data_IF_282448181095
#
_entry.id   IF_282448181095
#
_cell.length_a   1.000
_cell.length_b   1.000
_cell.length_c   1.000
_cell.angle_alpha   90.00
_cell.angle_beta   90.00
_cell.angle_gamma   90.00
#
_symmetry.space_group_name_H-M   'P 1'
#
loop_
_entity.id
_entity.type
_entity.pdbx_description
1 polymer ?
#
# COMPACT_ATOMS: atom_id res chain seq x y z
N UNK A 1 -20.79 43.42 4.86
CA UNK A 1 -19.70 43.20 5.16
C UNK A 1 -19.59 41.98 4.81
N UNK A 2 -19.88 41.15 3.50
CA UNK A 2 -19.41 40.23 2.98
C UNK A 2 -18.60 39.35 3.07
N UNK A 3 -18.78 37.63 3.00
CA UNK A 3 -18.61 36.68 1.54
C UNK A 3 -17.32 36.22 1.94
N UNK A 4 -17.96 35.07 1.66
CA UNK A 4 -17.55 33.95 0.92
C UNK A 4 -15.90 33.73 0.44
N UNK A 5 -15.20 32.24 0.67
CA UNK A 5 -14.24 31.36 -0.07
C UNK A 5 -15.19 30.07 0.50
N UNK A 6 -15.68 29.15 -0.27
CA UNK A 6 -15.17 28.41 -1.64
C UNK A 6 -13.98 26.85 -0.93
N UNK A 7 -14.74 26.26 -1.40
CA UNK A 7 -14.83 24.57 -1.99
C UNK A 7 -13.39 24.55 -2.78
N UNK A 8 -13.47 23.16 -2.50
CA UNK A 8 -13.06 22.41 -3.68
C UNK A 8 -12.52 20.84 -3.49
N UNK A 9 -12.96 19.82 -3.38
CA UNK A 9 -12.88 18.72 -3.80
C UNK A 9 -11.89 18.54 -5.06
N UNK A 10 -10.73 17.61 -5.34
CA UNK A 10 -10.72 17.07 -6.50
C UNK A 10 -9.88 15.84 -6.66
N UNK A 11 -10.04 14.77 -6.45
CA UNK A 11 -9.93 13.50 -6.95
C UNK A 11 -8.66 13.45 -7.79
N UNK A 12 -7.72 12.92 -7.78
CA UNK A 12 -6.69 12.25 -8.98
C UNK A 12 -5.87 11.33 -8.45
N UNK A 13 -6.42 10.10 -9.62
CA UNK A 13 -5.95 8.92 -9.90
C UNK A 13 -4.66 9.10 -10.61
N UNK A 14 -3.47 8.71 -10.13
CA UNK A 14 -2.27 8.55 -10.74
C UNK A 14 -1.96 7.05 -10.37
N UNK A 15 -2.10 6.72 -11.83
CA UNK A 15 -1.86 5.23 -12.47
C UNK A 15 -0.95 5.99 -13.77
N UNK A 16 0.49 5.29 -14.00
CA UNK A 16 0.99 5.83 -15.26
C UNK A 16 2.27 4.86 -14.99
N UNK A 17 3.42 4.34 -15.80
CA UNK A 17 2.95 3.39 -17.26
C UNK A 17 4.39 3.04 -17.60
N UNK A 18 4.81 1.82 -18.21
CA UNK A 18 5.29 1.05 -18.22
C UNK A 18 5.48 1.15 -19.62
N UNK A 19 6.83 0.81 -20.67
CA UNK A 19 6.35 1.22 -22.03
C UNK A 19 7.07 -0.07 -22.25
N UNK A 20 6.19 -0.92 -23.58
CA UNK A 20 6.68 -1.91 -24.43
C UNK A 20 6.16 -1.56 -25.82
N UNK A 21 7.42 -1.91 -27.00
CA UNK A 21 7.29 -1.73 -28.04
C UNK A 21 6.22 -2.95 -28.73
N UNK A 22 6.71 -2.24 -30.01
CA UNK A 22 5.71 -2.62 -31.29
C UNK A 22 5.74 -3.73 -31.85
N UNK A 23 4.76 -4.09 -32.86
CA UNK A 23 4.95 -4.91 -34.15
C UNK A 23 5.18 -6.36 -34.56
N UNK A 24 4.90 -6.90 -35.70
CA UNK A 24 3.33 -6.73 -36.60
C UNK A 24 2.74 -7.68 -37.08
N UNK A 25 1.89 -7.52 -37.97
CA UNK A 25 0.52 -8.61 -38.22
C UNK A 25 1.31 -9.65 -39.02
N UNK A 26 0.11 -10.84 -39.18
CA UNK A 26 0.77 -11.83 -40.66
C UNK A 26 -1.25 -12.45 -40.88
N UNK A 27 -1.63 -12.40 -41.95
CA UNK A 27 -2.65 -13.11 -42.61
C UNK A 27 -3.22 -14.47 -42.28
N UNK A 28 -4.44 -14.81 -43.04
CA UNK A 28 -5.14 -15.83 -42.79
C UNK A 28 -4.88 -16.89 -43.44
N UNK A 29 -5.29 -18.41 -42.70
CA UNK A 29 -6.10 -19.50 -44.09
C UNK A 29 -7.13 -20.45 -43.56
N UNK A 30 -7.68 -20.86 -44.22
CA UNK A 30 -8.72 -21.61 -43.90
C UNK A 30 -9.50 -23.30 -43.87
N UNK A 31 -10.41 -23.32 -43.29
CA UNK A 31 -11.10 -24.90 -44.23
C UNK A 31 -10.13 -26.09 -43.23
N UNK A 32 -10.82 -26.98 -42.43
CA UNK A 32 -12.02 -27.73 -43.16
C UNK A 32 -12.50 -28.57 -41.79
N UNK A 33 -13.59 -29.26 -42.01
CA UNK A 33 -14.44 -30.24 -40.89
C UNK A 33 -14.19 -31.45 -41.05
N UNK A 34 -13.91 -32.35 -40.00
CA UNK A 34 -14.42 -33.68 -40.20
C UNK A 34 -15.17 -34.38 -38.81
N UNK A 35 -16.61 -34.70 -38.58
CA UNK A 35 -17.08 -35.10 -37.50
C UNK A 35 -16.37 -36.34 -36.90
N UNK A 36 -16.72 -36.50 -35.58
CA UNK A 36 -16.51 -37.99 -35.13
C UNK A 36 -17.19 -37.65 -33.90
N UNK A 37 -18.65 -38.37 -33.64
CA UNK A 37 -19.73 -38.69 -32.41
C UNK A 37 -18.48 -39.71 -31.37
N UNK A 38 -18.86 -39.45 -30.47
CA UNK A 38 -18.75 -40.53 -29.12
C UNK A 38 -18.76 -39.54 -27.91
N UNK A 39 -19.71 -39.80 -27.02
CA UNK A 39 -19.74 -39.31 -25.21
C UNK A 39 -18.39 -40.25 -24.74
N UNK A 40 -17.98 -39.71 -23.98
CA UNK A 40 -18.30 -40.43 -22.38
C UNK A 40 -18.64 -39.76 -21.07
N UNK A 41 -19.80 -40.15 -20.09
CA UNK A 41 -19.36 -39.57 -18.58
C UNK A 41 -19.37 -38.88 -17.88
N UNK A 42 -20.19 -38.25 -17.27
CA UNK A 42 -20.31 -37.22 -16.36
C UNK A 42 -19.11 -37.27 -15.00
N UNK A 43 -18.37 -36.81 -14.68
CA UNK A 43 -17.39 -36.49 -13.57
C UNK A 43 -18.25 -35.99 -12.49
N UNK A 44 -18.15 -35.81 -11.38
CA UNK A 44 -18.57 -35.18 -10.02
C UNK A 44 -18.17 -34.10 -10.62
N UNK A 45 -18.59 -32.46 -9.87
CA UNK A 45 -18.34 -31.19 -10.20
C UNK A 45 -17.46 -30.97 -8.88
N UNK A 46 -16.18 -30.85 -9.68
CA UNK A 46 -14.98 -30.42 -7.99
C UNK A 46 -15.79 -29.03 -7.09
N UNK A 47 -15.44 -28.88 -6.26
CA UNK A 47 -16.01 -27.88 -5.37
C UNK A 47 -15.39 -26.65 -6.22
N UNK A 48 -16.37 -25.66 -6.71
CA UNK A 48 -15.88 -24.46 -7.43
C UNK A 48 -15.36 -23.72 -5.98
N UNK A 49 -14.02 -23.71 -6.48
CA UNK A 49 -13.24 -22.70 -5.16
C UNK A 49 -13.77 -21.23 -6.15
N UNK A 50 -14.65 -20.80 -5.40
CA UNK A 50 -14.56 -19.19 -5.63
C UNK A 50 -13.61 -18.78 -5.30
N UNK A 51 -13.16 -17.72 -6.51
CA UNK A 51 -12.02 -16.86 -6.35
C UNK A 51 -12.44 -15.85 -4.93
N UNK A 52 -11.21 -16.12 -3.60
CA UNK A 52 -11.50 -14.99 -2.47
C UNK A 52 -11.53 -13.86 -3.21
N UNK A 53 -12.61 -12.83 -2.70
CA UNK A 53 -12.98 -11.74 -3.24
C UNK A 53 -11.99 -10.81 -2.63
N UNK A 54 -11.01 -10.08 -3.47
CA UNK A 54 -9.99 -9.24 -3.30
C UNK A 54 -10.95 -8.25 -1.82
N UNK A 55 -9.66 -8.47 -0.64
CA UNK A 55 -10.27 -7.49 0.36
C UNK A 55 -10.19 -6.24 -0.02
N UNK A 56 -11.11 -5.21 0.86
CA UNK A 56 -10.85 -4.15 0.54
C UNK A 56 -9.39 -3.44 0.54
N UNK A 57 -9.77 -2.23 0.04
CA UNK A 57 -8.04 -1.36 -0.18
C UNK A 57 -7.49 -1.30 1.59
N UNK A 58 -8.18 -1.20 2.27
CA UNK A 58 -8.23 -0.81 3.56
C UNK A 58 -7.84 -2.04 4.16
N UNK A 59 -8.22 -3.17 4.24
CA UNK A 59 -8.25 -4.29 4.53
C UNK A 59 -6.94 -4.53 4.16
N UNK A 60 -6.65 -4.94 3.05
CA UNK A 60 -5.20 -5.07 2.03
C UNK A 60 -3.88 -4.20 2.76
N UNK A 61 -4.47 -3.08 3.01
CA UNK A 61 -3.28 -1.95 3.42
C UNK A 61 -2.97 -2.57 5.50
N UNK A 62 -4.11 -2.70 5.93
CA UNK A 62 -3.81 -2.97 7.48
C UNK A 62 -3.02 -3.88 7.37
N UNK A 63 -3.35 -5.00 6.71
CA UNK A 63 -2.50 -6.51 6.66
C UNK A 63 -1.18 -6.29 6.25
N UNK A 64 -0.81 -5.60 5.39
CA UNK A 64 0.73 -5.50 4.93
C UNK A 64 1.54 -4.69 5.97
N UNK A 65 0.87 -3.65 6.94
CA UNK A 65 1.06 -2.90 7.84
C UNK A 65 1.54 -3.63 9.18
N UNK A 66 0.49 -4.35 9.31
CA UNK A 66 0.64 -5.44 10.41
C UNK A 66 1.30 -6.49 10.16
N UNK A 67 1.84 -7.31 9.28
CA UNK A 67 3.09 -7.88 8.61
C UNK A 67 4.22 -7.00 8.78
N UNK A 68 4.31 -5.75 8.78
CA UNK A 68 5.57 -5.25 8.48
C UNK A 68 5.92 -5.40 9.93
N UNK A 69 4.72 -4.44 10.46
CA UNK A 69 5.37 -4.57 12.40
C UNK A 69 5.71 -5.72 13.04
N UNK A 70 4.81 -6.85 12.70
CA UNK A 70 4.85 -8.46 13.62
C UNK A 70 6.42 -8.81 12.70
N UNK A 71 7.22 -8.49 11.48
CA UNK A 71 8.72 -8.77 11.12
C UNK A 71 9.46 -7.56 11.63
N UNK A 72 9.42 -6.63 12.04
CA UNK A 72 9.97 -5.73 13.13
C UNK A 72 10.36 -5.88 14.38
N UNK A 73 9.74 -6.81 15.30
CA UNK A 73 9.21 -7.18 16.58
C UNK A 73 10.14 -8.59 16.75
N UNK A 74 9.83 -9.16 15.27
CA UNK A 74 10.62 -10.36 15.43
C UNK A 74 12.03 -10.26 15.08
N UNK A 75 12.53 -9.32 14.56
CA UNK A 75 13.98 -8.93 13.76
C UNK A 75 14.84 -8.21 14.81
N UNK A 76 13.72 -7.34 16.37
CA UNK A 76 14.19 -6.75 17.53
C UNK A 76 15.05 -8.28 18.22
N UNK A 77 16.19 -7.37 18.75
CA UNK A 77 16.89 -8.40 19.58
C UNK A 77 16.99 -7.66 21.18
N UNK A 78 16.25 -8.50 22.27
CA UNK A 78 15.78 -10.10 21.46
C UNK A 78 14.71 -10.14 21.31
N UNK A 79 14.32 -10.80 20.61
CA UNK A 79 13.02 -10.96 19.84
C UNK A 79 12.10 -10.71 20.64
N UNK A 80 10.87 -9.84 20.21
CA UNK A 80 9.64 -8.85 21.28
C UNK A 80 8.41 -10.15 20.66
N UNK A 81 7.53 -10.61 22.12
CA UNK A 81 6.43 -11.10 21.70
C UNK A 81 5.82 -9.91 21.40
N UNK A 82 4.52 -9.80 21.07
CA UNK A 82 3.16 -8.85 21.13
C UNK A 82 3.24 -8.34 22.10
N UNK A 83 2.55 -9.57 23.11
CA UNK A 83 2.28 -8.94 24.74
C UNK A 83 3.21 -8.41 25.66
N UNK A 84 4.51 -8.33 24.93
CA UNK A 84 5.61 -7.56 25.59
C UNK A 84 6.00 -6.31 24.81
N UNK A 85 5.52 -5.84 23.79
CA UNK A 85 5.32 -5.03 22.93
C UNK A 85 5.28 -3.33 23.73
N UNK A 86 5.36 -2.23 23.64
CA UNK A 86 5.51 -1.23 24.63
C UNK A 86 5.12 0.38 23.59
N UNK A 87 5.19 1.11 24.00
CA UNK A 87 4.70 2.51 23.24
C UNK A 87 6.04 2.44 22.70
N UNK A 88 7.12 2.57 23.30
CA UNK A 88 8.83 2.58 22.78
C UNK A 88 8.83 1.94 21.33
N UNK A 89 8.89 1.06 21.52
CA UNK A 89 9.14 -0.35 20.41
C UNK A 89 7.97 0.02 19.12
N UNK A 90 6.70 0.40 19.12
CA UNK A 90 6.15 1.32 18.24
C UNK A 90 6.56 2.70 17.71
N UNK A 91 7.02 3.54 18.86
CA UNK A 91 7.97 4.69 18.39
C UNK A 91 8.87 4.95 17.53
N UNK A 92 10.13 3.64 18.05
CA UNK A 92 10.98 3.47 17.56
C UNK A 92 10.91 2.59 15.63
N UNK A 93 9.79 2.10 15.71
CA UNK A 93 9.36 1.39 14.56
C UNK A 93 8.85 2.65 13.72
N UNK A 94 8.49 3.56 13.90
CA UNK A 94 7.63 4.53 13.32
C UNK A 94 8.83 5.67 12.88
N UNK A 95 9.98 5.89 13.48
CA UNK A 95 11.17 6.56 13.55
C UNK A 95 12.27 5.67 12.58
N UNK A 96 11.58 4.19 12.25
CA UNK A 96 12.55 3.28 11.58
C UNK A 96 11.76 4.15 10.15
N UNK A 97 10.39 3.92 10.27
CA UNK A 97 9.75 4.15 8.72
C UNK A 97 9.68 5.49 8.30
N UNK A 98 10.23 6.60 8.84
CA UNK A 98 9.87 7.82 9.13
C UNK A 98 11.79 7.76 7.86
N UNK A 99 12.56 7.14 7.83
CA UNK A 99 13.70 7.44 7.00
C UNK A 99 13.80 7.04 5.63
N UNK A 100 12.12 6.14 5.33
CA UNK A 100 11.60 5.94 4.10
C UNK A 100 10.81 6.97 3.17
N UNK A 101 10.57 8.56 3.98
CA UNK A 101 10.09 9.27 4.06
C UNK A 101 10.11 9.88 2.68
N UNK A 102 9.07 10.49 1.90
CA UNK A 102 8.77 11.00 0.76
C UNK A 102 8.36 12.75 0.66
N UNK A 103 8.42 13.01 1.98
CA UNK A 103 8.21 14.99 2.21
C UNK A 103 9.49 15.37 2.91
N UNK A 104 10.19 16.28 2.23
CA UNK A 104 11.45 17.15 2.69
C UNK A 104 10.91 18.11 3.78
N UNK A 105 11.54 17.90 4.81
CA UNK A 105 11.62 18.72 6.10
C UNK A 105 12.70 19.49 6.32
N UNK A 106 11.98 21.07 5.67
CA UNK A 106 13.46 22.22 5.97
C UNK A 106 13.13 22.32 7.27
N UNK A 107 14.59 22.44 7.81
CA UNK A 107 14.86 22.62 9.13
C UNK A 107 14.74 25.06 8.69
N UNK A 108 14.77 25.26 10.43
CA UNK A 108 14.79 26.52 10.34
C UNK A 108 15.57 27.46 9.37
N UNK A 109 16.93 27.46 9.88
CA UNK A 109 18.54 27.14 9.10
C UNK A 109 18.14 27.05 7.77
N UNK A 110 17.19 26.31 6.75
CA UNK A 110 17.47 26.08 5.53
C UNK A 110 17.02 27.25 4.52
N UNK A 111 17.91 27.93 3.64
CA UNK A 111 17.75 28.93 2.45
C UNK A 111 16.96 28.66 2.28
N UNK A 112 15.77 27.65 2.09
CA UNK A 112 14.21 27.65 1.46
C UNK A 112 13.42 27.54 1.90
N UNK A 113 13.61 27.20 3.30
CA UNK A 113 12.64 26.97 4.69
C UNK A 113 11.07 28.28 3.99
N UNK A 114 9.67 27.32 4.37
CA UNK A 114 9.20 28.44 3.83
C UNK A 114 8.76 28.55 2.20
N UNK A 115 9.62 27.92 1.26
CA UNK A 115 9.66 28.35 0.06
C UNK A 115 8.60 26.70 -1.14
N UNK A 116 7.65 27.17 -1.31
CA UNK A 116 6.87 25.79 -2.17
C UNK A 116 7.75 25.37 -3.46
N UNK A 117 8.58 25.98 -4.04
CA UNK A 117 9.22 25.54 -5.02
C UNK A 117 10.34 25.90 -5.23
N UNK A 118 11.77 25.19 -4.42
CA UNK A 118 12.85 25.95 -4.19
C UNK A 118 13.90 25.75 -5.57
N UNK A 119 14.24 26.65 -5.77
CA UNK A 119 15.45 26.65 -7.16
C UNK A 119 16.32 25.59 -7.36
N UNK A 120 16.68 25.54 -5.94
CA UNK A 120 17.71 24.20 -5.88
C UNK A 120 17.71 22.92 -4.75
N UNK A 121 18.20 21.91 -4.54
CA UNK A 121 18.09 21.32 -3.82
C UNK A 121 18.43 21.57 -2.80
N UNK A 122 17.96 21.00 -1.36
CA UNK A 122 18.39 20.98 -0.29
C UNK A 122 18.86 19.48 0.40
N UNK A 123 20.29 19.73 1.33
CA UNK A 123 20.59 18.83 1.94
C UNK A 123 19.22 18.33 3.28
N UNK A 124 17.74 19.26 3.80
CA UNK A 124 17.33 18.65 4.61
C UNK A 124 16.81 16.90 4.45
N UNK A 125 16.67 16.54 5.37
CA UNK A 125 16.14 15.07 5.32
C UNK A 125 14.63 15.33 4.57
N UNK A 126 14.63 13.82 4.50
CA UNK A 126 13.10 13.48 3.50
C UNK A 126 12.32 12.55 5.24
N UNK A 127 11.53 12.64 5.44
CA UNK A 127 10.13 12.18 6.07
C UNK A 127 9.20 11.95 5.97
N UNK A 128 8.54 10.74 6.44
CA UNK A 128 7.31 10.35 6.13
C UNK A 128 6.09 11.66 6.66
N UNK A 129 5.20 11.73 5.52
CA UNK A 129 4.27 12.74 6.52
C UNK A 129 3.42 11.99 7.47
N UNK A 130 2.91 13.34 8.52
CA UNK A 130 1.89 13.16 9.88
C UNK A 130 0.89 12.20 9.27
N UNK A 131 0.16 12.72 8.35
CA UNK A 131 -1.06 12.13 7.75
C UNK A 131 -0.96 10.66 7.92
N UNK A 132 0.17 9.90 6.65
CA UNK A 132 0.67 8.52 6.54
C UNK A 132 0.82 7.58 7.47
N UNK A 133 1.91 8.54 8.63
CA UNK A 133 2.24 7.70 9.74
C UNK A 133 0.80 7.67 10.96
N UNK A 134 -0.38 8.38 11.06
CA UNK A 134 -1.33 8.98 12.09
C UNK A 134 -2.41 7.48 11.26
N UNK A 135 -2.55 7.28 9.81
CA UNK A 135 -3.38 6.55 9.24
C UNK A 135 -2.99 4.82 9.34
N UNK A 136 -1.06 4.63 9.45
CA UNK A 136 -0.72 3.31 9.91
C UNK A 136 -1.17 3.29 11.48
N UNK A 137 -0.84 3.82 12.01
CA UNK A 137 -1.35 3.96 13.53
C UNK A 137 -2.89 3.28 13.66
N UNK A 138 -3.61 4.30 12.97
CA UNK A 138 -5.18 3.85 13.12
C UNK A 138 -5.21 2.07 12.75
N UNK A 139 -4.66 1.75 11.30
CA UNK A 139 -4.49 0.38 10.88
C UNK A 139 -4.10 -0.43 11.71
N UNK A 140 -2.78 -0.30 12.67
CA UNK A 140 -2.08 -0.97 13.38
C UNK A 140 -3.15 -1.49 15.02
N UNK A 141 -3.56 -0.52 15.22
CA UNK A 141 -4.70 -0.36 16.18
C UNK A 141 -5.71 -1.34 16.16
N UNK A 142 -6.60 -1.05 14.43
CA UNK A 142 -7.44 -1.68 14.41
C UNK A 142 -7.30 -3.30 13.78
N UNK A 143 -5.85 -3.74 13.83
CA UNK A 143 -5.12 -4.79 13.40
C UNK A 143 -4.89 -5.79 14.64
N UNK A 144 -4.39 -5.07 15.66
CA UNK A 144 -4.42 -5.39 17.09
C UNK A 144 -5.31 -6.02 17.99
N UNK A 145 -6.17 -5.14 17.46
CA UNK A 145 -7.70 -5.82 17.98
C UNK A 145 -8.15 -6.95 17.64
N UNK A 146 -8.23 -7.25 16.30
CA UNK A 146 -8.03 -8.41 15.97
C UNK A 146 -7.35 -9.47 16.00
N UNK A 147 -6.51 -9.57 16.59
CA UNK A 147 -5.16 -10.14 16.45
C UNK A 147 -4.62 -10.72 17.87
N UNK A 148 -5.71 -10.62 19.19
CA UNK A 148 -5.71 -10.55 20.23
C UNK A 148 -5.29 -9.41 21.35
N UNK A 149 -5.64 -8.58 20.29
CA UNK A 149 -5.90 -7.15 22.18
C UNK A 149 -6.90 -7.21 23.12
N UNK A 150 -6.86 -7.02 24.34
CA UNK A 150 -7.72 -7.01 25.18
C UNK A 150 -9.27 -6.73 24.69
N UNK A 151 -10.15 -7.81 24.70
CA UNK A 151 -11.05 -7.22 24.27
C UNK A 151 -12.11 -5.97 25.16
#
# INVERSE_FOLDING_TARGET
>A
MSAAVAAAAAAANMSCNSPRISSPSGTPTSYQLQKGLLLPSPSPPSPISLPLLPLSRYESQKRRDWNTFGQYLRNHRPPLALARCSGAHVLEFLRYLDQFGKTKVHGENCPFFGQPHPPSPCSCPLKQAWGSLDALIGRLRAAFEENGGPA
#
